data_IF_715194748484
#
_entry.id   IF_715194748484
#
_cell.length_a   1.000
_cell.length_b   1.000
_cell.length_c   1.000
_cell.angle_alpha   90.00
_cell.angle_beta   90.00
_cell.angle_gamma   90.00
#
_symmetry.space_group_name_H-M   'P 1'
#
loop_
_entity.id
_entity.type
_entity.pdbx_description
1 polymer ?
#
# COMPACT_ATOMS: atom_id res chain seq x y z
N UNK A 1 0.32 14.53 -28.17
CA UNK A 1 1.38 14.78 -26.71
C UNK A 1 1.57 13.20 -26.12
N UNK A 2 3.06 12.87 -25.39
CA UNK A 2 2.76 11.35 -24.69
C UNK A 2 3.39 11.74 -23.11
N UNK A 3 2.34 11.00 -22.22
CA UNK A 3 2.46 11.14 -20.49
C UNK A 3 4.07 10.26 -21.04
N UNK A 4 4.88 10.54 -19.73
CA UNK A 4 6.56 10.09 -19.67
C UNK A 4 7.04 10.22 -17.88
N UNK A 5 7.26 9.54 -17.30
CA UNK A 5 7.94 9.57 -16.04
C UNK A 5 9.11 10.34 -15.92
N UNK A 6 9.25 10.84 -14.77
CA UNK A 6 10.52 11.33 -14.51
C UNK A 6 11.10 10.71 -12.83
N UNK A 7 12.41 10.39 -13.22
CA UNK A 7 13.25 9.99 -11.61
C UNK A 7 14.13 10.13 -11.27
N UNK A 8 15.11 10.65 -10.37
CA UNK A 8 16.38 11.30 -10.15
C UNK A 8 15.96 11.62 -8.45
N UNK A 9 17.99 11.32 -8.13
CA UNK A 9 18.06 11.74 -6.81
C UNK A 9 17.76 12.96 -5.95
N UNK A 10 17.77 14.36 -7.06
CA UNK A 10 17.35 15.63 -6.38
C UNK A 10 15.71 15.93 -6.50
N UNK A 11 15.05 15.06 -6.91
CA UNK A 11 13.51 15.08 -6.86
C UNK A 11 13.11 14.17 -5.21
N UNK A 12 14.12 12.99 -4.85
CA UNK A 12 13.82 12.23 -3.45
C UNK A 12 13.51 13.49 -2.45
N UNK A 13 12.64 13.57 -1.79
CA UNK A 13 11.93 14.25 -0.96
C UNK A 13 12.65 13.84 0.93
N UNK A 14 13.19 14.68 1.37
CA UNK A 14 14.11 14.69 2.34
C UNK A 14 13.27 14.22 3.80
N UNK A 15 12.30 14.21 3.89
CA UNK A 15 11.27 13.32 4.78
C UNK A 15 9.89 13.73 3.88
N UNK A 16 9.08 12.49 5.31
CA UNK A 16 8.06 12.48 4.50
C UNK A 16 7.07 12.64 5.82
N UNK A 17 5.92 12.78 5.98
CA UNK A 17 4.67 12.70 7.25
C UNK A 17 3.88 12.30 6.75
N UNK A 18 3.95 11.05 7.29
CA UNK A 18 2.67 9.74 7.35
C UNK A 18 1.18 10.26 8.32
N UNK A 19 -0.02 10.62 8.24
CA UNK A 19 -0.49 10.67 9.31
C UNK A 19 -1.80 10.13 8.80
N UNK A 20 -2.17 8.83 9.61
CA UNK A 20 -3.16 7.89 8.87
C UNK A 20 -4.63 8.56 9.31
N UNK A 21 -4.60 9.35 10.45
CA UNK A 21 -5.87 10.32 10.75
C UNK A 21 -6.59 11.35 9.46
N UNK A 22 -5.25 11.43 8.43
CA UNK A 22 -5.23 12.11 7.17
C UNK A 22 -6.12 11.47 6.33
N UNK A 23 -6.37 10.00 6.59
CA UNK A 23 -7.20 9.18 5.17
C UNK A 23 -8.45 8.91 5.90
N UNK A 24 -8.94 8.83 7.19
CA UNK A 24 -10.39 9.09 7.36
C UNK A 24 -11.17 9.76 6.30
N UNK A 25 -10.99 10.76 6.19
CA UNK A 25 -11.68 11.20 5.30
C UNK A 25 -11.96 11.10 3.78
N UNK A 26 -11.13 9.86 3.37
CA UNK A 26 -11.31 9.40 1.81
C UNK A 26 -12.65 8.46 1.82
N UNK A 27 -13.24 8.63 0.49
CA UNK A 27 -14.35 8.11 -0.03
C UNK A 27 -14.01 6.33 -0.16
N UNK A 28 -14.53 5.40 0.48
CA UNK A 28 -14.77 4.53 0.20
C UNK A 28 -13.86 3.64 -0.83
N UNK A 29 -14.64 4.01 -2.15
CA UNK A 29 -13.84 3.76 -3.66
C UNK A 29 -12.35 4.51 -3.67
N UNK A 30 -12.06 5.14 -3.20
CA UNK A 30 -10.60 5.37 -2.84
C UNK A 30 -10.18 4.52 -2.37
N UNK A 31 -10.32 4.26 -0.95
CA UNK A 31 -9.76 3.09 0.07
C UNK A 31 -9.46 2.04 -0.46
N UNK A 32 -10.93 1.59 -1.04
CA UNK A 32 -10.50 0.25 -1.91
C UNK A 32 -9.77 0.09 -3.27
N UNK A 33 -9.56 1.19 -4.02
CA UNK A 33 -8.49 1.44 -4.99
C UNK A 33 -7.89 1.74 -4.37
N UNK A 34 -6.90 2.28 -3.40
CA UNK A 34 -5.31 2.25 -2.64
C UNK A 34 -5.10 0.97 -2.32
N UNK A 35 -6.13 0.35 -1.30
CA UNK A 35 -5.87 -0.93 -0.76
C UNK A 35 -5.56 -2.03 -2.16
N UNK A 36 -6.19 -1.96 -3.23
CA UNK A 36 -5.89 -2.59 -4.21
C UNK A 36 -4.59 -2.44 -5.11
N UNK A 37 -4.45 -1.23 -5.14
CA UNK A 37 -3.11 -1.17 -5.95
C UNK A 37 -2.16 -1.68 -4.92
N UNK A 38 -2.13 -1.63 -3.73
CA UNK A 38 -0.76 -1.78 -2.38
C UNK A 38 -0.60 -3.40 -3.11
N UNK A 39 -1.85 -4.37 -2.46
CA UNK A 39 -1.83 -5.56 -3.28
C UNK A 39 -1.29 -5.71 -4.92
N UNK A 40 -1.53 -5.48 -5.90
CA UNK A 40 -1.15 -5.22 -6.76
C UNK A 40 0.23 -4.96 -7.05
N UNK A 41 1.15 -4.08 -6.48
CA UNK A 41 2.41 -3.75 -6.46
C UNK A 41 2.78 -4.75 -5.59
N UNK A 42 2.42 -5.37 -4.61
CA UNK A 42 3.12 -6.91 -4.04
C UNK A 42 2.73 -7.70 -4.67
N UNK A 43 1.62 -8.07 -5.80
CA UNK A 43 1.83 -9.01 -6.57
C UNK A 43 2.67 -8.96 -7.83
N UNK A 44 2.92 -7.78 -7.77
CA UNK A 44 4.16 -7.50 -9.27
C UNK A 44 5.74 -7.95 -8.90
N UNK A 45 5.82 -7.48 -7.51
CA UNK A 45 6.98 -8.27 -6.75
C UNK A 45 7.35 -9.94 -6.58
N UNK A 46 6.14 -10.29 -6.55
CA UNK A 46 6.36 -12.03 -5.52
C UNK A 46 6.16 -13.02 -6.70
N UNK A 47 5.41 -12.76 -7.80
CA UNK A 47 4.84 -13.42 -8.80
C UNK A 47 6.18 -12.84 -9.68
N UNK A 48 7.26 -13.46 -9.24
CA UNK A 48 8.14 -13.70 -10.12
C UNK A 48 9.14 -14.78 -10.44
N UNK A 49 10.15 -14.88 -11.34
CA UNK A 49 11.27 -16.39 -11.52
C UNK A 49 12.46 -16.18 -10.76
N UNK A 50 12.74 -15.17 -9.82
CA UNK A 50 13.79 -15.08 -9.40
C UNK A 50 13.40 -15.90 -7.96
N UNK A 51 14.85 -16.94 -8.03
CA UNK A 51 14.82 -18.06 -6.86
C UNK A 51 15.86 -17.34 -5.52
N UNK A 52 15.40 -17.82 -4.55
CA UNK A 52 16.21 -18.08 -3.31
C UNK A 52 16.15 -16.81 -2.56
N UNK A 53 14.64 -16.23 -2.81
CA UNK A 53 13.98 -14.89 -1.97
C UNK A 53 13.31 -14.79 -0.81
N UNK A 54 13.49 -16.19 0.21
CA UNK A 54 12.78 -16.25 1.12
C UNK A 54 11.70 -14.83 1.99
N UNK A 55 13.05 -14.21 2.84
CA UNK A 55 12.52 -13.09 3.16
C UNK A 55 12.03 -12.51 2.74
N UNK A 56 11.96 -11.97 1.30
CA UNK A 56 11.06 -11.08 0.49
C UNK A 56 9.82 -11.63 0.03
N UNK A 57 9.60 -12.83 0.44
CA UNK A 57 8.71 -13.56 -0.25
C UNK A 57 7.63 -13.63 1.21
N UNK A 58 8.29 -13.89 2.32
CA UNK A 58 7.14 -13.83 3.87
C UNK A 58 7.58 -12.59 4.26
N UNK A 59 7.78 -11.65 3.42
CA UNK A 59 7.34 -10.39 4.24
C UNK A 59 6.09 -9.66 3.40
N UNK A 60 6.00 -9.87 1.49
CA UNK A 60 4.98 -9.99 1.21
C UNK A 60 3.85 -11.10 1.52
N UNK A 61 4.18 -11.99 1.49
CA UNK A 61 2.58 -12.57 2.30
C UNK A 61 2.59 -12.11 3.27
N UNK A 62 2.95 -11.41 4.39
CA UNK A 62 2.44 -11.04 5.51
C UNK A 62 1.88 -9.68 5.33
N UNK A 63 2.15 -8.28 3.87
CA UNK A 63 1.81 -7.85 4.01
C UNK A 63 0.62 -7.32 3.17
N UNK A 64 0.50 -9.20 2.73
CA UNK A 64 -1.30 -9.77 1.17
C UNK A 64 -1.87 -9.84 2.33
N UNK A 65 -2.02 -10.18 3.68
CA UNK A 65 -2.42 -11.01 4.86
C UNK A 65 -2.80 -9.88 5.32
N UNK A 66 -2.29 -8.64 6.07
CA UNK A 66 -2.77 -7.49 6.26
C UNK A 66 -3.80 -6.98 5.88
N UNK A 67 -3.57 -6.46 4.57
CA UNK A 67 -4.43 -6.03 3.39
C UNK A 67 -5.79 -6.44 3.30
N UNK A 68 -6.04 -8.14 3.53
CA UNK A 68 -6.80 -8.83 3.51
C UNK A 68 -7.63 -8.76 4.52
N UNK A 69 -6.94 -8.52 5.88
CA UNK A 69 -7.57 -8.42 7.05
C UNK A 69 -8.30 -6.90 7.11
N UNK A 70 -7.22 -5.82 7.34
CA UNK A 70 -7.64 -4.84 7.55
C UNK A 70 -8.58 -3.54 6.31
N UNK A 71 -8.65 -4.49 4.76
CA UNK A 71 -9.26 -3.50 3.86
C UNK A 71 -10.02 -3.23 4.33
N UNK A 72 -11.46 -5.14 4.44
CA UNK A 72 -12.58 -4.59 5.06
C UNK A 72 -13.36 -3.69 6.13
N UNK A 73 -12.16 -3.59 6.92
CA UNK A 73 -11.95 -3.23 8.23
C UNK A 73 -12.20 -1.49 8.22
N UNK A 74 -11.70 -1.29 7.48
CA UNK A 74 -11.93 0.12 7.36
C UNK A 74 -12.59 0.68 6.08
N UNK A 75 -13.38 -0.03 5.21
CA UNK A 75 -14.62 -0.49 4.27
C UNK A 75 -15.43 -0.28 5.24
N UNK A 76 -15.54 -0.77 6.51
CA UNK A 76 -16.77 -1.16 7.58
C UNK A 76 -16.62 0.05 8.56
N UNK A 77 -15.79 0.34 9.05
CA UNK A 77 -15.81 1.77 9.62
C UNK A 77 -13.88 2.59 9.52
N UNK A 78 -14.66 3.82 8.44
CA UNK A 78 -13.24 4.97 8.09
C UNK A 78 -12.78 5.33 8.99
N UNK A 79 -13.29 5.82 10.12
CA UNK A 79 -12.76 6.27 10.89
C UNK A 79 -11.87 5.40 12.23
N UNK A 80 -12.01 3.97 11.82
CA UNK A 80 -10.98 3.05 12.69
C UNK A 80 -9.53 3.39 12.26
N UNK A 81 -8.81 4.40 13.29
CA UNK A 81 -7.56 4.78 13.41
C UNK A 81 -6.46 3.62 13.21
N UNK A 82 -6.34 2.74 13.97
CA UNK A 82 -5.56 1.51 13.97
C UNK A 82 -5.44 0.46 12.25
N UNK A 83 -6.98 0.32 11.81
CA UNK A 83 -7.09 -0.18 10.27
C UNK A 83 -6.32 1.18 9.32
N UNK A 84 -6.53 2.22 9.48
CA UNK A 84 -5.85 3.22 8.83
C UNK A 84 -4.04 3.32 8.92
N UNK A 85 -3.71 3.04 9.84
CA UNK A 85 -2.20 2.20 10.57
C UNK A 85 -1.76 2.11 9.77
N UNK A 86 -2.84 0.53 9.69
CA UNK A 86 -1.48 -0.62 9.34
C UNK A 86 -2.06 -0.82 8.39
N UNK A 87 -2.73 -0.27 7.04
CA UNK A 87 -2.33 0.34 6.04
C UNK A 87 -1.69 1.13 5.24
N UNK A 88 -2.04 2.40 6.00
CA UNK A 88 -0.45 3.35 5.67
C UNK A 88 0.93 3.20 5.99
#
# INVERSE_FOLDING_TARGET
MMKRGASGDAIRPKFSVLNPALTQTLPAFQSAAGITDIMAHLYERYLTNSTEVEVTDRLIEALLLTMKHEGPRVIENPDNYEARANIM
#
